data_IF_957115790468
#
_entry.id   IF_957115790468
#
_cell.length_a   1.000
_cell.length_b   1.000
_cell.length_c   1.000
_cell.angle_alpha   90.00
_cell.angle_beta   90.00
_cell.angle_gamma   90.00
#
_symmetry.space_group_name_H-M   'P 1'
#
loop_
_entity.id
_entity.type
_entity.pdbx_description
1 polymer ?
#
# COMPACT_ATOMS: atom_id res chain seq x y z
N UNK A 1 -9.49 13.79 15.94
CA UNK A 1 -9.10 12.62 15.72
C UNK A 1 -8.08 12.66 14.43
N UNK A 2 -6.62 12.78 14.30
CA UNK A 2 -5.74 12.66 13.28
C UNK A 2 -6.44 11.58 12.08
N UNK A 3 -7.11 11.55 10.91
CA UNK A 3 -6.74 10.94 9.88
C UNK A 3 -5.50 10.08 9.66
N UNK A 4 -5.32 9.23 10.15
CA UNK A 4 -4.11 8.44 9.64
C UNK A 4 -4.25 7.56 8.78
N UNK A 5 -4.15 7.69 7.87
CA UNK A 5 -4.32 6.69 6.51
C UNK A 5 -3.61 4.92 6.64
N UNK A 6 -2.51 5.32 7.72
CA UNK A 6 -1.76 3.78 7.95
C UNK A 6 -2.82 3.00 8.59
N UNK A 7 -4.02 3.05 9.93
CA UNK A 7 -5.14 2.38 9.61
C UNK A 7 -5.66 1.79 9.19
N UNK A 8 -5.11 2.10 7.79
CA UNK A 8 -6.37 1.18 6.67
C UNK A 8 -5.38 0.26 5.95
N UNK A 9 -4.30 0.39 5.65
CA UNK A 9 -3.11 -0.16 5.58
C UNK A 9 -3.39 -1.35 5.33
N UNK A 10 -3.68 -2.07 6.56
CA UNK A 10 -3.47 -3.77 6.67
C UNK A 10 -4.72 -3.95 6.02
N UNK A 11 -6.04 -3.13 5.82
CA UNK A 11 -7.08 -3.67 4.71
C UNK A 11 -6.22 -3.29 3.45
N UNK A 12 -5.68 -2.57 2.95
CA UNK A 12 -4.98 -2.50 1.84
C UNK A 12 -4.21 -4.09 1.26
N UNK A 13 -3.38 -4.30 2.09
CA UNK A 13 -2.71 -5.62 1.97
C UNK A 13 -3.70 -6.99 2.24
N UNK A 14 -4.80 -6.64 2.61
CA UNK A 14 -5.91 -8.17 2.91
C UNK A 14 -6.53 -8.25 1.73
N UNK A 15 -7.00 -6.79 0.69
CA UNK A 15 -7.53 -6.61 -0.37
C UNK A 15 -6.65 -7.22 -1.42
N UNK A 16 -5.16 -6.68 -1.53
CA UNK A 16 -4.63 -6.96 -2.59
C UNK A 16 -3.80 -8.33 -2.66
N UNK A 17 -4.39 -9.53 -1.05
CA UNK A 17 -3.99 -11.06 -1.07
C UNK A 17 -4.93 -11.44 -2.12
N UNK A 18 -6.39 -10.96 -1.52
CA UNK A 18 -7.56 -11.35 -1.90
C UNK A 18 -7.66 -11.16 -3.48
N UNK A 19 -7.01 -10.69 -4.35
CA UNK A 19 -6.35 -10.32 -5.43
C UNK A 19 -5.64 -11.26 -6.46
N UNK A 20 -4.97 -11.79 -5.49
CA UNK A 20 -3.83 -12.94 -5.25
C UNK A 20 -2.07 -12.79 -5.85
N UNK A 21 -1.96 -11.17 -5.11
CA UNK A 21 -0.98 -10.50 -4.50
C UNK A 21 -0.65 -10.65 -3.42
N UNK A 22 0.57 -11.59 -3.53
CA UNK A 22 1.22 -11.92 -1.69
C UNK A 22 2.53 -11.44 -1.77
N UNK A 23 3.15 -10.92 -2.52
CA UNK A 23 4.63 -10.44 -2.29
C UNK A 23 4.43 -9.62 -3.42
N UNK A 24 4.41 -9.64 -4.80
CA UNK A 24 4.66 -8.64 -6.20
C UNK A 24 2.90 -8.42 -6.22
N UNK A 25 3.63 -7.02 -6.42
CA UNK A 25 2.01 -5.87 -6.27
C UNK A 25 2.60 -4.78 -7.37
N UNK A 26 1.87 -5.00 -8.62
CA UNK A 26 1.76 -3.10 -9.63
C UNK A 26 1.27 -2.40 -8.74
N UNK A 27 1.83 -1.50 -8.91
CA UNK A 27 1.61 0.16 -8.30
C UNK A 27 0.26 0.79 -8.91
N UNK A 28 -0.19 0.08 -9.73
CA UNK A 28 -1.64 -0.02 -10.61
C UNK A 28 -2.75 -0.15 -9.59
N UNK A 29 -2.46 -1.59 -9.18
CA UNK A 29 -3.28 -2.57 -8.27
C UNK A 29 -2.86 -1.95 -6.83
N UNK A 30 -1.87 -1.74 -6.38
CA UNK A 30 -1.99 -0.93 -4.94
C UNK A 30 -2.28 0.10 -4.74
N UNK A 31 -2.67 1.59 -5.78
CA UNK A 31 -3.12 2.42 -6.18
C UNK A 31 -4.31 2.38 -6.39
N UNK A 32 -5.55 1.34 -6.67
CA UNK A 32 -6.72 0.85 -6.73
C UNK A 32 -7.32 0.30 -5.37
N UNK A 33 -6.43 -0.69 -5.04
CA UNK A 33 -7.00 -1.30 -4.02
C UNK A 33 -6.81 0.17 -2.07
N UNK A 34 -5.58 1.33 -2.23
CA UNK A 34 -5.71 2.18 -1.73
C UNK A 34 -6.82 3.20 -2.10
N UNK A 35 -7.33 3.20 -3.22
CA UNK A 35 -8.41 4.43 -3.67
C UNK A 35 -9.46 3.51 -3.12
N UNK A 36 -9.95 2.17 -3.29
CA UNK A 36 -11.38 1.57 -2.73
C UNK A 36 -11.13 1.86 -0.95
N UNK A 37 -10.20 1.45 -0.12
CA UNK A 37 -10.16 0.90 1.12
C UNK A 37 -10.11 2.36 2.02
N UNK A 38 -9.20 3.49 1.25
CA UNK A 38 -9.22 5.24 2.05
C UNK A 38 -9.72 6.00 1.10
N UNK A 39 -10.86 5.75 -0.01
CA UNK A 39 -11.38 6.63 -0.70
C UNK A 39 -10.64 7.71 -1.32
N UNK A 40 -9.40 7.81 -1.60
CA UNK A 40 -8.80 8.55 -2.02
C UNK A 40 -8.55 8.79 -3.15
N UNK A 41 -8.99 9.78 -4.23
CA UNK A 41 -9.52 9.84 -5.40
C UNK A 41 -8.20 10.75 -5.96
N UNK A 42 -7.70 11.35 -5.09
CA UNK A 42 -6.03 12.21 -5.91
C UNK A 42 -5.18 11.73 -6.02
N UNK A 43 -4.44 11.47 -7.31
CA UNK A 43 -3.22 10.72 -8.07
C UNK A 43 -2.10 11.35 -7.03
N UNK A 44 -1.82 12.70 -6.68
CA UNK A 44 -1.45 12.65 -5.96
C UNK A 44 -0.83 12.57 -4.35
N UNK A 45 -2.08 12.55 -3.90
CA UNK A 45 -2.40 11.89 -2.68
C UNK A 45 -1.90 10.54 -2.56
N UNK A 46 -2.55 9.51 -2.94
CA UNK A 46 -1.89 8.28 -3.67
C UNK A 46 -0.38 8.09 -3.59
N UNK A 47 0.24 8.86 -4.82
CA UNK A 47 2.07 9.30 -4.19
C UNK A 47 2.46 9.51 -3.65
N UNK A 48 1.73 10.42 -2.66
CA UNK A 48 2.76 10.81 -1.30
C UNK A 48 2.13 9.62 -0.03
N UNK A 49 1.22 8.69 -0.17
CA UNK A 49 0.63 7.77 0.42
C UNK A 49 1.88 6.66 0.32
N UNK A 50 2.09 6.22 -0.66
CA UNK A 50 2.71 5.10 -1.59
C UNK A 50 4.54 5.22 -0.96
N UNK A 51 4.67 6.55 -0.63
CA UNK A 51 6.20 6.87 -0.39
C UNK A 51 5.96 6.79 0.65
N UNK A 52 4.98 7.33 1.49
CA UNK A 52 5.15 7.19 3.35
C UNK A 52 5.30 6.27 3.65
N UNK A 53 4.46 4.99 3.02
CA UNK A 53 4.44 3.34 3.44
C UNK A 53 5.77 2.42 2.55
N UNK A 54 6.74 3.30 1.84
CA UNK A 54 8.16 2.89 1.43
C UNK A 54 8.76 3.28 2.81
N UNK A 55 8.95 4.91 3.15
CA UNK A 55 9.48 4.99 4.06
C UNK A 55 9.57 4.33 5.45
N UNK A 56 8.09 3.67 5.72
CA UNK A 56 7.74 3.29 7.18
C UNK A 56 8.27 1.69 6.67
N UNK A 57 8.58 1.19 5.47
CA UNK A 57 9.45 0.27 5.51
C UNK A 57 7.93 -1.03 5.36
N UNK A 58 7.24 -0.65 5.04
CA UNK A 58 6.04 -1.75 4.58
C UNK A 58 5.66 -2.08 3.09
N UNK A 59 6.40 -1.29 2.12
CA UNK A 59 6.25 -1.40 0.64
C UNK A 59 8.05 -1.33 0.45
N UNK A 60 8.56 -1.96 -0.49
CA UNK A 60 9.82 -1.91 -1.35
C UNK A 60 9.62 -1.74 -2.72
N UNK A 61 10.00 -0.49 -3.53
CA UNK A 61 10.00 -0.25 -5.24
C UNK A 61 10.80 -1.15 -5.86
N UNK A 62 10.42 -2.48 -6.16
CA UNK A 62 11.32 -3.44 -7.21
C UNK A 62 11.77 -2.78 -8.69
N UNK A 63 10.75 -2.31 -9.67
CA UNK A 63 10.79 -1.18 -10.19
C UNK A 63 9.67 -0.33 -10.40
N UNK A 64 9.87 0.59 -11.44
CA UNK A 64 8.78 1.64 -11.87
C UNK A 64 7.24 1.39 -12.11
N UNK A 65 7.31 0.04 -11.66
CA UNK A 65 5.89 -0.39 -12.19
C UNK A 65 5.68 -1.89 -11.00
N UNK A 66 6.53 -2.11 -10.11
CA UNK A 66 6.16 -3.12 -8.91
C UNK A 66 6.35 -2.81 -7.45
N UNK A 67 5.91 -3.32 -6.60
CA UNK A 67 6.40 -2.87 -5.23
C UNK A 67 6.48 -4.32 -4.81
N UNK A 68 6.92 -4.94 -3.93
CA UNK A 68 7.23 -5.45 -2.76
C UNK A 68 6.37 -5.50 -1.90
N UNK A 69 5.56 -5.85 -1.06
CA UNK A 69 4.87 -6.24 0.18
C UNK A 69 6.20 -6.18 1.25
N UNK A 70 6.37 -5.96 2.31
CA UNK A 70 7.29 -6.87 3.45
C UNK A 70 6.07 -7.17 3.92
N UNK A 71 6.08 -7.99 4.54
CA UNK A 71 5.13 -8.39 5.64
C UNK A 71 6.06 -7.58 7.15
N UNK A 72 4.99 -6.68 7.80
CA UNK A 72 5.66 -6.30 8.48
C UNK A 72 5.26 -7.02 10.36
N UNK A 73 6.20 -8.61 9.76
CA UNK A 73 5.30 -9.38 10.69
C UNK A 73 7.22 -9.77 10.97
N UNK A 74 8.08 -9.11 11.72
CA UNK A 74 9.04 -9.03 11.78
C UNK A 74 9.20 -7.73 13.19
N UNK A 75 8.71 -7.47 14.71
CA UNK A 75 9.35 -6.88 15.23
C UNK A 75 8.57 -6.13 16.46
N UNK A 76 7.64 -7.20 17.03
CA UNK A 76 8.21 -7.09 18.79
C UNK A 76 7.12 -8.93 19.34
#
# INVERSE_FOLDING_TARGET
MPWSPIKKFPGVLERLRLWGYEKEVPISELKKALMIETGIIKAETLGRYIRVMEELGYIQRKNDRIVLINNASGGM
#
